data_IF_993117323146
#
_entry.id   IF_993117323146
#
_cell.length_a   1.000
_cell.length_b   1.000
_cell.length_c   1.000
_cell.angle_alpha   90.00
_cell.angle_beta   90.00
_cell.angle_gamma   90.00
#
_symmetry.space_group_name_H-M   'P 1'
#
loop_
_entity.id
_entity.type
_entity.pdbx_description
1 polymer ?
#
# COMPACT_ATOMS: atom_id res chain seq x y z
N UNK A 1 17.89 -20.26 7.11
CA UNK A 1 16.77 -19.69 7.91
C UNK A 1 16.30 -20.65 8.26
N UNK A 2 15.92 -21.09 9.60
CA UNK A 2 14.79 -21.88 10.36
C UNK A 2 13.22 -21.38 10.70
N UNK A 3 12.47 -21.55 9.42
CA UNK A 3 11.21 -21.22 10.22
C UNK A 3 10.48 -22.56 10.71
N UNK A 4 10.23 -22.57 12.37
CA UNK A 4 9.62 -23.13 12.73
C UNK A 4 8.40 -22.65 12.46
N UNK A 5 7.47 -24.22 12.75
CA UNK A 5 6.07 -24.09 12.77
C UNK A 5 5.32 -22.91 13.62
N UNK A 6 5.62 -22.79 14.69
CA UNK A 6 5.82 -21.58 15.44
C UNK A 6 6.10 -19.96 15.14
N UNK A 7 7.25 -19.59 14.54
CA UNK A 7 7.62 -18.57 13.99
C UNK A 7 6.52 -18.13 12.69
N UNK A 8 6.35 -19.85 11.82
CA UNK A 8 5.44 -18.83 10.77
C UNK A 8 4.13 -18.59 11.25
N UNK A 9 3.80 -19.11 12.34
CA UNK A 9 2.33 -18.87 12.79
C UNK A 9 2.14 -17.38 13.84
N UNK A 10 3.61 -16.82 13.93
CA UNK A 10 3.57 -15.44 14.39
C UNK A 10 3.50 -14.63 13.00
N UNK A 11 4.27 -14.86 11.99
CA UNK A 11 4.49 -14.09 11.26
C UNK A 11 3.14 -13.73 10.33
N UNK A 12 2.63 -14.70 10.10
CA UNK A 12 0.86 -14.65 9.31
C UNK A 12 -0.25 -13.95 10.53
N UNK A 13 0.41 -13.97 12.08
CA UNK A 13 -0.71 -13.29 12.76
C UNK A 13 -0.20 -11.45 12.58
N UNK A 14 1.25 -11.24 12.16
CA UNK A 14 1.61 -9.95 12.25
C UNK A 14 1.54 -9.25 10.98
N UNK A 15 1.23 -10.18 9.92
CA UNK A 15 0.84 -9.92 8.73
C UNK A 15 -0.96 -9.61 8.95
N UNK A 16 -1.45 -10.30 9.03
CA UNK A 16 -3.07 -10.39 9.62
C UNK A 16 -3.30 -8.74 10.05
N UNK A 17 -2.43 -8.43 10.97
CA UNK A 17 -2.87 -7.40 11.82
C UNK A 17 -2.23 -6.20 11.43
N UNK A 18 -1.58 -5.94 10.19
CA UNK A 18 -1.39 -5.01 9.54
C UNK A 18 -2.42 -4.96 8.18
N UNK A 19 -2.53 -5.98 8.08
CA UNK A 19 -3.26 -5.99 7.07
C UNK A 19 -4.57 -5.49 7.03
N UNK A 20 -5.21 -5.62 8.43
CA UNK A 20 -6.55 -5.44 8.83
C UNK A 20 -6.72 -3.81 9.49
N UNK A 21 -5.67 -3.14 9.48
CA UNK A 21 -5.87 -1.59 10.17
C UNK A 21 -5.66 -1.25 8.36
N UNK A 22 -5.05 -1.21 7.81
CA UNK A 22 -4.44 -0.74 6.32
C UNK A 22 -6.47 -0.84 5.90
N UNK A 23 -7.14 -2.05 5.67
CA UNK A 23 -8.27 -2.06 5.14
C UNK A 23 -9.26 -1.32 5.88
N UNK A 24 -8.89 -1.22 7.28
CA UNK A 24 -9.71 -0.73 7.92
C UNK A 24 -9.82 0.84 7.86
N UNK A 25 -8.68 1.27 7.58
CA UNK A 25 -7.96 2.99 7.11
C UNK A 25 -8.46 3.36 5.89
N UNK A 26 -8.71 2.30 4.79
CA UNK A 26 -8.92 2.46 3.47
C UNK A 26 -10.48 2.71 3.21
N UNK A 27 -11.47 2.08 4.20
CA UNK A 27 -12.91 2.52 4.15
C UNK A 27 -13.49 4.12 4.60
N UNK A 28 -14.28 4.25 4.12
CA UNK A 28 -15.09 3.77 3.03
C UNK A 28 -14.31 3.76 1.63
N UNK A 29 -13.74 4.67 1.58
CA UNK A 29 -12.92 5.63 0.21
C UNK A 29 -12.78 4.29 -0.69
N UNK A 30 -11.84 3.13 -0.38
CA UNK A 30 -11.26 2.23 -1.33
C UNK A 30 -12.55 0.83 -1.00
N UNK A 31 -12.47 0.48 -1.56
CA UNK A 31 -12.65 -0.67 -1.37
C UNK A 31 -11.84 -2.22 -1.88
N UNK A 32 -11.65 -2.62 -0.81
CA UNK A 32 -10.70 -4.16 -1.08
C UNK A 32 -11.40 -5.41 -1.79
N UNK A 33 -10.55 -5.68 -2.58
CA UNK A 33 -10.79 -7.19 -3.73
C UNK A 33 -10.03 -7.93 -3.57
N UNK A 34 -8.89 -8.36 -3.43
CA UNK A 34 -8.18 -9.18 -3.22
C UNK A 34 -7.04 -9.45 -2.03
N UNK A 35 -6.66 -10.07 -1.31
CA UNK A 35 -5.50 -10.37 -0.26
C UNK A 35 -4.76 -11.28 -0.43
N UNK A 36 -3.87 -11.50 -0.32
CA UNK A 36 -2.52 -12.30 -1.03
C UNK A 36 -1.31 -11.93 -0.45
N UNK A 37 -1.20 -12.97 0.13
CA UNK A 37 0.22 -12.79 0.96
C UNK A 37 0.28 -11.62 1.96
N UNK A 38 0.78 -11.11 2.02
CA UNK A 38 1.77 -9.63 2.68
C UNK A 38 0.84 -8.29 1.99
N UNK A 39 0.08 -8.73 0.56
CA UNK A 39 -0.54 -7.71 -0.06
C UNK A 39 -1.81 -7.61 0.05
N UNK A 40 -2.20 -6.69 -0.41
CA UNK A 40 -3.88 -6.09 -0.49
C UNK A 40 -4.36 -5.36 -1.79
N UNK A 41 -5.34 -5.36 -2.31
CA UNK A 41 -5.95 -4.98 -3.85
C UNK A 41 -6.87 -3.76 -3.39
N UNK A 42 -6.77 -2.89 -3.49
CA UNK A 42 -8.35 -1.64 -2.97
C UNK A 42 -8.41 -1.07 -4.31
N UNK A 43 -10.00 -0.99 -5.09
CA UNK A 43 -10.24 0.61 -5.60
C UNK A 43 -11.40 1.04 -5.16
N UNK A 44 -11.56 2.07 -6.05
CA UNK A 44 -12.58 3.25 -6.26
C UNK A 44 -13.07 3.43 -7.52
N UNK A 45 -14.20 3.62 -7.77
CA UNK A 45 -15.02 4.79 -9.08
C UNK A 45 -15.07 6.13 -9.04
N UNK A 46 -13.82 6.59 -9.58
CA UNK A 46 -13.62 7.82 -9.63
C UNK A 46 -14.91 8.86 -9.96
N UNK A 47 -14.91 9.93 -8.90
CA UNK A 47 -15.86 11.02 -8.86
C UNK A 47 -16.59 11.64 -10.24
N UNK A 48 -14.97 11.77 -10.84
CA UNK A 48 -14.99 12.20 -12.91
C UNK A 48 -16.08 10.90 -13.00
N UNK A 49 -16.11 9.85 -13.26
CA UNK A 49 -16.53 8.74 -13.89
C UNK A 49 -18.13 8.30 -13.42
N UNK A 50 -18.53 8.88 -11.99
CA UNK A 50 -19.78 9.02 -11.58
C UNK A 50 -19.64 9.90 -10.16
N UNK A 51 -20.15 10.61 -10.67
CA UNK A 51 -20.16 12.33 -10.19
C UNK A 51 -21.57 12.26 -8.76
N UNK A 52 -22.07 11.30 -8.61
CA UNK A 52 -23.17 10.98 -7.60
C UNK A 52 -22.24 10.26 -6.19
N UNK A 53 -21.81 9.02 -6.68
CA UNK A 53 -21.46 8.18 -5.84
C UNK A 53 -20.25 7.71 -6.38
N UNK A 54 -19.05 8.64 -7.08
CA UNK A 54 -17.65 7.94 -6.97
C UNK A 54 -16.87 9.05 -5.96
N UNK A 55 -16.11 8.14 -5.48
CA UNK A 55 -14.66 8.74 -4.49
C UNK A 55 -13.80 10.15 -5.17
N UNK A 56 -13.77 11.21 -4.17
CA UNK A 56 -12.89 11.98 -4.95
C UNK A 56 -11.75 11.50 -4.68
N UNK A 57 -10.99 12.34 -5.73
CA UNK A 57 -9.37 12.12 -5.37
C UNK A 57 -8.87 12.71 -4.32
N UNK A 58 -9.13 14.01 -3.39
CA UNK A 58 -9.23 14.05 -2.13
C UNK A 58 -9.22 12.56 -1.19
N UNK A 59 -10.04 11.82 -0.97
CA UNK A 59 -10.95 11.16 0.04
C UNK A 59 -10.19 10.18 -0.63
N UNK A 60 -9.19 9.56 -1.60
CA UNK A 60 -8.36 8.82 -2.09
C UNK A 60 -6.89 9.24 -1.14
N UNK A 61 -7.03 10.35 -1.79
CA UNK A 61 -5.51 10.90 -0.78
C UNK A 61 -5.50 11.10 0.36
N UNK A 62 -6.47 10.88 1.33
CA UNK A 62 -7.30 11.07 2.72
C UNK A 62 -6.62 9.28 3.16
N UNK A 63 -7.61 8.77 2.74
CA UNK A 63 -7.41 7.09 2.67
C UNK A 63 -5.95 6.64 2.26
N UNK A 64 -4.86 7.33 1.56
CA UNK A 64 -3.80 6.87 1.12
C UNK A 64 -3.34 7.10 2.58
N UNK A 65 -3.19 8.16 3.07
CA UNK A 65 -2.55 8.80 3.85
C UNK A 65 -2.89 8.11 5.28
N UNK A 66 -4.30 7.87 5.39
CA UNK A 66 -4.74 7.28 6.55
C UNK A 66 -4.27 5.79 6.85
N UNK A 67 -4.12 5.11 6.07
CA UNK A 67 -3.68 3.45 5.60
C UNK A 67 -2.04 3.72 6.26
N UNK A 68 -1.15 4.59 5.61
CA UNK A 68 0.44 4.72 6.12
C UNK A 68 0.28 4.95 7.34
N UNK A 69 -0.25 5.49 7.88
CA UNK A 69 -0.16 5.95 9.50
C UNK A 69 -0.50 5.40 10.17
N UNK A 70 -1.54 4.08 9.88
CA UNK A 70 -2.09 3.42 10.71
C UNK A 70 -1.34 1.87 10.50
N UNK A 71 -0.83 1.71 9.60
CA UNK A 71 0.32 0.84 9.46
C UNK A 71 1.50 0.84 10.27
N UNK A 72 1.73 1.89 10.39
CA UNK A 72 3.19 2.17 11.05
C UNK A 72 2.69 2.76 12.47
N UNK A 73 1.18 3.14 13.20
CA UNK A 73 1.25 2.80 14.51
C UNK A 73 0.54 1.42 15.02
N UNK A 74 0.53 0.39 14.13
CA UNK A 74 0.06 -1.10 14.51
C UNK A 74 1.43 -1.69 14.13
N UNK A 75 2.33 -1.00 13.53
CA UNK A 75 4.10 -1.75 13.83
C UNK A 75 4.52 -1.40 15.33
N UNK A 76 4.11 -0.39 15.36
CA UNK A 76 4.59 0.39 16.71
C UNK A 76 4.01 -0.07 18.07
N UNK A 77 2.88 -0.68 17.74
CA UNK A 77 1.95 -1.27 18.79
C UNK A 77 2.40 -2.76 19.37
N UNK A 78 2.62 -3.70 18.34
CA UNK A 78 3.42 -4.82 18.17
C UNK A 78 4.62 -5.15 18.83
N UNK A 79 5.18 -3.83 18.10
CA UNK A 79 6.73 -3.81 18.61
C UNK A 79 6.27 -3.74 20.32
N UNK A 80 6.18 -2.85 20.93
CA UNK A 80 5.41 -2.41 22.43
C UNK A 80 5.39 -3.69 22.99
N UNK A 81 4.22 -4.67 22.44
CA UNK A 81 4.03 -5.64 23.11
C UNK A 81 4.51 -7.15 22.75
N UNK A 82 5.51 -6.93 21.70
CA UNK A 82 6.27 -8.02 21.50
C UNK A 82 7.24 -8.59 22.81
N UNK A 83 7.35 -9.58 23.60
CA UNK A 83 7.92 -10.41 24.33
C UNK A 83 8.01 -11.79 24.00
N UNK A 84 8.07 -11.88 22.53
CA UNK A 84 8.88 -12.78 22.06
C UNK A 84 10.04 -13.04 21.33
N UNK A 85 10.68 -13.84 21.27
CA UNK A 85 11.99 -13.87 20.50
C UNK A 85 12.28 -14.58 19.54
N UNK A 86 11.36 -14.94 18.61
CA UNK A 86 11.25 -16.08 17.60
C UNK A 86 11.42 -15.13 16.16
N UNK A 87 11.90 -15.85 15.12
CA UNK A 87 12.69 -15.08 13.52
C UNK A 87 11.64 -14.27 13.71
N UNK A 88 10.37 -14.23 13.44
CA UNK A 88 9.31 -13.37 12.89
C UNK A 88 9.02 -11.76 13.42
N UNK A 89 9.45 -12.41 14.83
CA UNK A 89 8.85 -10.74 15.78
C UNK A 89 10.21 -10.36 15.70
N UNK A 90 11.47 -10.72 15.74
CA UNK A 90 12.34 -9.81 15.59
C UNK A 90 12.40 -8.86 14.21
N UNK A 91 11.82 -9.25 13.41
CA UNK A 91 11.68 -8.71 12.25
C UNK A 91 10.78 -8.04 12.00
N UNK A 92 10.06 -7.39 13.06
CA UNK A 92 8.52 -6.89 13.16
C UNK A 92 9.14 -5.45 12.65
N UNK A 93 10.28 -4.74 13.71
CA UNK A 93 11.03 -3.24 13.12
C UNK A 93 11.33 -2.56 11.78
N UNK A 94 11.46 -4.31 11.07
CA UNK A 94 12.14 -3.73 10.08
C UNK A 94 10.66 -3.83 8.58
N UNK A 95 9.62 -4.01 8.95
CA UNK A 95 8.32 -4.43 8.41
C UNK A 95 8.23 -2.87 7.97
N UNK A 96 8.01 -2.52 6.50
CA UNK A 96 7.75 -1.41 5.58
C UNK A 96 6.55 -1.73 5.10
N UNK A 97 5.83 -0.98 4.46
CA UNK A 97 4.69 -0.60 3.51
C UNK A 97 5.52 -0.03 2.05
N UNK A 98 4.76 -0.39 1.07
CA UNK A 98 4.91 0.26 -0.09
C UNK A 98 3.73 0.36 -0.97
N UNK A 99 3.31 1.33 -1.15
CA UNK A 99 1.66 1.35 -1.96
C UNK A 99 2.41 2.25 -3.45
N UNK A 100 1.21 1.64 -4.15
CA UNK A 100 0.65 2.33 -5.87
C UNK A 100 -0.82 2.69 -5.91
N UNK A 101 -0.50 4.03 -5.80
CA UNK A 101 -1.76 4.57 -6.42
C UNK A 101 -1.85 5.09 -8.04
N UNK A 102 -2.75 3.90 -8.89
CA UNK A 102 -3.00 4.38 -10.00
C UNK A 102 -4.08 5.01 -10.53
N UNK A 103 -4.31 4.93 -11.82
CA UNK A 103 -5.63 5.00 -12.66
C UNK A 103 -5.25 4.63 -13.72
N UNK A 104 -6.67 3.92 -14.18
CA UNK A 104 -7.06 3.49 -15.10
C UNK A 104 -8.45 2.26 -15.38
N UNK A 105 -8.55 1.74 -16.75
CA UNK A 105 -9.70 1.41 -16.74
C UNK A 105 -9.63 0.05 -15.88
N UNK A 106 -10.98 -0.11 -15.34
CA UNK A 106 -10.89 -1.78 -15.09
C UNK A 106 -12.76 -2.26 -15.06
N UNK A 107 -12.24 -3.91 -15.41
CA UNK A 107 -13.56 -4.55 -15.02
C UNK A 107 -13.88 -5.14 -13.35
N UNK A 108 -14.88 -4.94 -13.27
CA UNK A 108 -15.32 -5.88 -12.18
C UNK A 108 -15.94 -7.36 -12.36
N UNK A 109 -15.87 -8.34 -11.75
CA UNK A 109 -16.24 -9.57 -12.50
C UNK A 109 -16.42 -10.29 -10.84
N UNK A 110 -17.80 -11.07 -10.93
CA UNK A 110 -18.41 -11.84 -9.28
C UNK A 110 -17.98 -13.25 -10.11
N UNK A 111 -17.36 -14.54 -9.54
CA UNK A 111 -16.88 -15.80 -9.62
C UNK A 111 -17.30 -16.41 -8.32
N UNK A 112 -18.18 -16.97 -8.34
CA UNK A 112 -18.66 -18.36 -7.32
C UNK A 112 -18.73 -16.88 -5.89
N UNK A 113 -19.33 -16.23 -5.66
CA UNK A 113 -19.51 -15.19 -4.38
C UNK A 113 -18.01 -14.32 -4.23
N UNK A 114 -16.71 -14.83 -5.08
CA UNK A 114 -15.80 -13.76 -4.88
C UNK A 114 -15.59 -12.77 -5.96
N UNK A 115 -15.79 -11.71 -5.72
CA UNK A 115 -15.30 -10.59 -6.60
C UNK A 115 -14.23 -9.93 -6.90
N UNK A 116 -13.73 -9.64 -7.93
CA UNK A 116 -12.24 -9.63 -8.58
C UNK A 116 -12.57 -8.54 -9.81
N UNK A 117 -11.03 -8.09 -9.60
CA UNK A 117 -10.73 -6.84 -11.07
C UNK A 117 -10.15 -7.48 -11.70
N UNK A 118 -10.09 -7.39 -13.03
CA UNK A 118 -9.86 -7.43 -14.53
C UNK A 118 -8.84 -6.02 -15.29
N UNK A 119 -8.11 -6.52 -15.94
CA UNK A 119 -7.56 -5.31 -16.85
C UNK A 119 -6.41 -4.85 -16.96
N UNK A 120 -5.98 -4.07 -17.72
CA UNK A 120 -4.53 -3.25 -17.99
C UNK A 120 -4.29 -2.54 -16.80
N UNK A 121 -5.01 -1.57 -16.48
CA UNK A 121 -4.88 -1.09 -14.79
C UNK A 121 -4.25 -2.09 -13.86
N UNK A 122 -5.15 -3.14 -13.89
CA UNK A 122 -4.66 -4.27 -12.75
C UNK A 122 -3.30 -4.84 -12.60
N UNK A 123 -2.61 -4.94 -14.18
CA UNK A 123 -1.60 -5.54 -14.73
C UNK A 123 -0.66 -4.47 -14.17
N UNK A 124 -0.63 -3.09 -14.90
CA UNK A 124 0.00 -2.27 -14.55
C UNK A 124 0.56 -2.04 -12.90
N UNK A 125 -0.58 -1.46 -12.28
CA UNK A 125 -0.47 -1.43 -10.70
C UNK A 125 0.19 -2.67 -10.25
N UNK A 126 0.19 -3.96 -11.00
CA UNK A 126 1.05 -5.01 -10.07
C UNK A 126 2.42 -5.00 -10.91
N UNK A 127 2.78 -4.39 -11.82
CA UNK A 127 4.39 -4.72 -12.07
C UNK A 127 4.86 -3.12 -11.41
N UNK A 128 3.80 -2.11 -11.03
CA UNK A 128 4.75 -1.15 -10.37
C UNK A 128 4.76 -1.21 -8.99
N UNK A 129 4.69 -2.75 -8.18
CA UNK A 129 4.81 -2.69 -6.73
C UNK A 129 6.07 -3.54 -7.24
N UNK A 130 6.70 -4.03 -8.22
CA UNK A 130 7.98 -4.61 -8.72
C UNK A 130 8.92 -3.81 -9.29
N UNK A 131 8.87 -2.67 -9.16
CA UNK A 131 9.56 -1.68 -9.51
C UNK A 131 11.27 -1.58 -8.82
N UNK A 132 11.62 -0.69 -10.01
CA UNK A 132 13.05 -0.60 -9.28
C UNK A 132 13.76 0.65 -8.41
N UNK A 133 12.57 0.84 -7.57
CA UNK A 133 13.10 2.05 -6.47
C UNK A 133 13.57 1.17 -4.96
N UNK A 134 13.52 -0.27 -5.24
CA UNK A 134 13.99 -1.38 -4.20
C UNK A 134 14.38 -1.40 -2.82
N UNK A 135 13.69 -1.67 -2.00
CA UNK A 135 14.29 -2.06 -0.50
C UNK A 135 13.52 -0.49 -0.08
N UNK A 136 13.36 0.69 -0.48
CA UNK A 136 12.29 1.67 -0.05
C UNK A 136 10.99 1.37 0.30
N UNK A 137 10.61 2.67 1.46
CA UNK A 137 9.01 2.27 2.03
C UNK A 137 8.52 3.67 1.07
N UNK A 138 7.46 3.47 0.51
CA UNK A 138 7.25 4.87 -0.71
C UNK A 138 5.49 4.54 -0.89
N UNK A 139 5.42 6.15 -1.30
CA UNK A 139 3.75 5.80 -2.29
C UNK A 139 4.25 5.68 -3.40
N UNK A 140 3.68 5.49 -4.31
CA UNK A 140 4.34 5.74 -5.73
C UNK A 140 2.89 6.24 -6.24
N UNK A 141 2.47 7.31 -6.87
CA UNK A 141 1.23 7.84 -7.75
C UNK A 141 1.51 8.01 -9.30
N UNK A 142 1.11 7.49 -9.96
CA UNK A 142 1.08 7.55 -11.14
C UNK A 142 0.80 8.87 -11.63
N UNK A 143 1.00 8.98 -13.01
CA UNK A 143 1.18 10.38 -13.86
C UNK A 143 -0.45 10.92 -13.94
N UNK A 144 -1.22 9.34 -14.55
CA UNK A 144 -2.86 9.31 -14.76
C UNK A 144 -3.69 9.69 -12.94
N UNK A 145 -3.18 8.98 -11.93
CA UNK A 145 -3.18 9.53 -10.75
C UNK A 145 -3.24 10.91 -10.23
N UNK A 146 -2.56 11.50 -10.52
CA UNK A 146 -1.83 12.45 -10.04
C UNK A 146 -2.62 13.83 -10.46
N UNK A 147 -3.20 13.25 -11.47
CA UNK A 147 -4.69 14.61 -11.95
C UNK A 147 -5.55 14.80 -11.12
N UNK A 148 -6.09 13.28 -10.49
CA UNK A 148 -6.96 13.95 -8.85
C UNK A 148 -6.27 13.87 -8.01
N UNK A 149 -5.25 12.62 -7.40
CA UNK A 149 -4.60 11.93 -6.23
C UNK A 149 -3.81 12.95 -6.20
N UNK A 150 -3.93 13.94 -5.07
CA UNK A 150 -2.85 14.77 -5.15
C UNK A 150 -2.10 15.04 -3.69
N UNK A 151 -1.02 13.97 -2.88
CA UNK A 151 -0.90 13.46 -1.91
C UNK A 151 0.02 15.20 -1.35
N UNK A 152 -0.56 15.54 -0.10
CA UNK A 152 -0.05 17.05 0.65
C UNK A 152 0.52 16.68 1.57
N UNK A 153 1.49 15.48 1.36
CA UNK A 153 2.64 15.44 2.30
C UNK A 153 3.60 16.52 2.31
N UNK A 154 4.72 16.78 3.63
CA UNK A 154 5.65 18.06 3.63
C UNK A 154 6.68 18.23 2.61
N UNK A 155 6.92 16.84 2.54
CA UNK A 155 8.10 16.22 1.08
C UNK A 155 7.54 16.73 -0.38
N UNK A 156 7.83 17.35 -1.38
CA UNK A 156 7.97 17.08 -2.57
C UNK A 156 8.48 15.59 -3.31
N UNK A 157 7.52 15.29 -3.91
CA UNK A 157 7.54 14.05 -4.51
C UNK A 157 8.86 13.94 -5.75
N UNK A 158 9.80 13.29 -5.40
CA UNK A 158 10.78 12.77 -6.11
C UNK A 158 10.28 12.00 -7.80
N UNK A 159 10.47 12.69 -8.40
CA UNK A 159 10.27 12.17 -10.30
C UNK A 159 10.64 10.81 -10.68
N UNK A 160 10.06 10.07 -10.72
CA UNK A 160 10.56 8.48 -11.05
C UNK A 160 9.68 7.97 -12.35
N UNK A 161 10.73 7.51 -13.13
CA UNK A 161 10.02 6.68 -14.05
C UNK A 161 10.45 4.77 -14.60
N UNK A 162 9.64 4.20 -14.89
CA UNK A 162 9.79 2.79 -15.21
C UNK A 162 9.20 2.36 -16.22
N UNK A 163 9.68 1.35 -17.00
CA UNK A 163 9.65 0.73 -17.84
C UNK A 163 9.09 -0.47 -18.02
N UNK A 164 8.07 -1.11 -18.60
CA UNK A 164 7.82 -2.32 -18.86
C UNK A 164 7.96 -2.71 -20.70
N UNK A 165 8.16 -4.23 -20.74
CA UNK A 165 7.76 -4.63 -21.94
C UNK A 165 6.14 -5.14 -21.73
N UNK A 166 5.34 -4.26 -23.11
CA UNK A 166 4.06 -4.39 -23.53
C UNK A 166 3.39 -3.69 -22.49
N UNK A 167 3.38 -2.64 -21.76
CA UNK A 167 2.95 -1.31 -21.23
C UNK A 167 3.25 0.01 -22.14
N UNK A 168 4.91 -0.17 -21.52
CA UNK A 168 5.63 1.31 -22.26
C UNK A 168 6.24 2.27 -20.84
N UNK A 169 6.86 3.49 -21.25
CA UNK A 169 6.94 3.91 -19.81
C UNK A 169 5.66 4.58 -18.94
N UNK A 170 6.03 4.54 -17.91
CA UNK A 170 5.37 5.02 -16.54
C UNK A 170 6.03 5.93 -15.96
N UNK A 171 5.33 7.08 -15.84
CA UNK A 171 6.15 8.64 -15.13
C UNK A 171 4.88 7.85 -13.66
N UNK A 172 5.85 8.45 -12.83
CA UNK A 172 5.21 8.41 -11.12
C UNK A 172 5.81 9.33 -10.55
N UNK A 173 5.15 10.03 -9.13
CA UNK A 173 5.75 11.20 -8.19
C UNK A 173 5.84 9.66 -7.28
N UNK A 174 7.19 10.12 -6.61
CA UNK A 174 7.74 8.59 -5.59
C UNK A 174 7.57 9.56 -4.47
N UNK A 175 6.94 9.09 -3.51
CA UNK A 175 7.16 9.63 -1.93
C UNK A 175 7.75 8.60 -0.84
N UNK A 176 9.09 8.92 -0.59
CA UNK A 176 9.79 8.01 -0.13
C UNK A 176 8.60 8.36 1.33
N UNK A 177 8.77 7.66 2.28
CA UNK A 177 8.13 7.41 3.43
C UNK A 177 9.63 7.04 4.71
N UNK A 178 9.42 8.31 5.81
CA UNK A 178 10.06 8.32 6.57
C UNK A 178 9.87 9.48 7.52
N UNK A 179 10.35 9.60 8.78
CA UNK A 179 10.61 10.28 9.69
C UNK A 179 9.43 11.45 9.79
N UNK A 180 9.67 12.73 8.57
CA UNK A 180 9.18 13.58 8.43
C UNK A 180 8.19 13.51 7.52
N UNK A 181 7.95 12.77 6.75
CA UNK A 181 6.78 12.13 6.19
C UNK A 181 5.08 11.91 6.87
N UNK A 182 6.00 11.26 7.70
CA UNK A 182 4.79 10.93 8.48
C UNK A 182 3.82 11.73 9.49
N UNK A 183 2.64 11.66 9.74
CA UNK A 183 1.82 12.67 10.75
C UNK A 183 2.83 13.02 12.31
N UNK A 184 2.63 14.44 12.72
CA UNK A 184 3.33 14.27 13.65
C UNK A 184 2.58 13.73 15.46
N UNK A 185 2.43 12.57 14.79
CA UNK A 185 1.57 12.39 16.50
C UNK A 185 1.77 10.72 16.34
N UNK A 186 3.14 10.35 16.06
CA UNK A 186 3.52 8.75 16.07
C UNK A 186 4.99 9.02 17.15
N UNK A 187 4.83 8.29 17.64
CA UNK A 187 5.63 8.34 19.42
C UNK A 187 7.62 8.22 18.65
N UNK A 188 8.47 8.73 18.97
CA UNK A 188 9.88 8.69 18.37
C UNK A 188 10.30 7.72 19.10
N UNK A 189 10.84 6.75 18.39
CA UNK A 189 11.69 5.67 18.64
C UNK A 189 12.32 5.16 17.55
N UNK A 190 14.02 5.23 17.89
CA UNK A 190 14.57 5.65 16.79
C UNK A 190 14.89 3.93 15.69
N UNK A 191 15.28 4.80 14.09
CA UNK A 191 15.44 3.85 13.39
C UNK A 191 16.58 3.16 13.80
N UNK A 192 17.09 1.98 13.81
CA UNK A 192 17.84 0.76 13.49
C UNK A 192 18.49 0.34 12.49
N UNK A 193 19.49 0.35 11.58
CA UNK A 193 19.71 0.23 10.40
C UNK A 193 19.86 -1.23 10.45
N UNK A 194 19.89 -2.42 9.33
CA UNK A 194 20.45 -3.18 9.37
C UNK A 194 19.55 -4.25 8.59
N UNK A 195 19.78 -5.07 7.57
CA UNK A 195 19.59 -6.14 7.02
C UNK A 195 18.51 -6.82 6.78
N UNK A 196 17.32 -7.41 5.88
CA UNK A 196 16.54 -8.33 5.68
C UNK A 196 14.74 -7.68 5.87
N UNK A 197 14.41 -6.50 4.84
CA UNK A 197 13.11 -6.53 5.25
C UNK A 197 12.36 -7.14 4.30
N UNK A 198 11.07 -7.22 5.59
CA UNK A 198 10.17 -7.77 4.86
C UNK A 198 8.95 -6.52 4.05
N UNK A 199 9.06 -6.08 2.39
CA UNK A 199 8.26 -5.19 2.30
C UNK A 199 6.64 -5.56 2.38
N UNK A 200 5.62 -5.24 3.12
CA UNK A 200 4.04 -5.35 2.63
C UNK A 200 3.62 -4.60 1.51
N UNK A 201 3.12 -5.17 0.15
CA UNK A 201 2.85 -4.56 -0.41
C UNK A 201 1.60 -4.20 -0.63
N UNK A 202 0.70 -3.19 -1.27
CA UNK A 202 0.14 -2.38 -0.97
C UNK A 202 -0.64 -1.97 -2.10
N UNK A 203 -1.92 -2.18 -2.90
CA UNK A 203 -2.37 -2.23 -4.26
C UNK A 203 -3.35 -0.88 -4.15
N UNK A 204 -3.08 -0.14 -5.11
CA UNK A 204 -4.29 0.60 -5.27
C UNK A 204 -4.54 1.63 -6.17
N UNK A 205 -5.77 0.58 -7.07
CA UNK A 205 -6.27 1.27 -8.33
C UNK A 205 -7.18 2.56 -8.21
N UNK A 206 -7.12 3.47 -8.59
CA UNK A 206 -8.21 4.27 -8.83
C UNK A 206 -8.50 4.10 -10.23
N UNK A 207 -10.17 3.09 -10.67
CA UNK A 207 -10.52 2.93 -11.90
C UNK A 207 -11.83 3.12 -11.68
N UNK A 208 -11.73 3.01 -13.25
CA UNK A 208 -13.65 3.21 -13.75
C UNK A 208 -14.24 1.75 -13.93
N UNK A 209 -14.97 1.38 -13.09
CA UNK A 209 -15.97 0.41 -12.94
C UNK A 209 -17.05 0.59 -14.49
N UNK A 210 -16.44 -0.09 -15.46
CA UNK A 210 -18.02 -0.99 -16.18
C UNK A 210 -18.11 -1.95 -15.74
#
# INVERSE_FOLDING_TARGET
MHLTRFSAGHAQFVVEQLLDVIITAALPSLSPTRVGGDSVMFYAVSERDNPESGTSGPDVATAVHEMVASFYRKRAELLAGNLCPCEACKHIPGLEIKMVVHRGDIMRYRLRGLEDLSGMAVIEAHRLLKNSVGGEHYVLVTEAAAEDVRLRWKLEPDRHRESYEGIGEMRCDLYLLGEETLPSEIDKSPVLDMTGKLVSNVQTIVGTAR
#
